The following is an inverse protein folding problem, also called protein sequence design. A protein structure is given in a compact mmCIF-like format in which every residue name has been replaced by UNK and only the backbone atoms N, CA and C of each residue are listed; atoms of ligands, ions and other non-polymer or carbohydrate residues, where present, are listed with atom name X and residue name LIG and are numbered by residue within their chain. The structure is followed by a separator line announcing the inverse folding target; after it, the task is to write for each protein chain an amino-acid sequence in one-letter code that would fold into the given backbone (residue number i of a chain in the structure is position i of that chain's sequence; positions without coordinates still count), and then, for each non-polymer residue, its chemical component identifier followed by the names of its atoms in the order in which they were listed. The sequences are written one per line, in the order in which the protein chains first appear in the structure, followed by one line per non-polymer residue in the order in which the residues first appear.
data_IF_475751522498
#
_entry.id   IF_475751522498
#
_cell.length_a   1.000
_cell.length_b   1.000
_cell.length_c   1.000
_cell.angle_alpha   90.00
_cell.angle_beta   90.00
_cell.angle_gamma   90.00
#
_symmetry.space_group_name_H-M   'P 1'
#
loop_
_entity.id
_entity.type
_entity.pdbx_description
1 polymer ?
#
# COMPACT_ATOMS: atom_id res chain seq x y z
N UNK A 1 -65.75 -24.31 -20.74
CA UNK A 1 -63.91 -23.73 -20.51
C UNK A 1 -63.98 -25.04 -19.51
N UNK A 2 -62.90 -25.64 -19.68
CA UNK A 2 -62.35 -27.02 -19.30
C UNK A 2 -61.74 -26.98 -18.11
N UNK A 3 -62.57 -27.77 -16.75
CA UNK A 3 -61.77 -28.21 -15.82
C UNK A 3 -60.27 -28.27 -15.57
N UNK A 4 -60.53 -29.27 -16.49
CA UNK A 4 -58.63 -29.61 -16.61
C UNK A 4 -57.94 -29.06 -16.80
N UNK A 5 -58.39 -27.73 -18.10
CA UNK A 5 -56.97 -26.60 -17.87
C UNK A 5 -56.89 -25.75 -17.02
N UNK A 6 -57.97 -25.28 -16.35
CA UNK A 6 -58.11 -24.71 -14.95
C UNK A 6 -57.03 -25.33 -13.92
N UNK A 7 -57.25 -26.94 -13.82
CA UNK A 7 -56.00 -27.53 -12.77
C UNK A 7 -54.77 -27.24 -13.25
N UNK A 8 -54.39 -27.67 -14.76
CA UNK A 8 -53.16 -27.73 -15.23
C UNK A 8 -52.53 -26.09 -15.07
N UNK A 9 -53.44 -24.84 -15.08
CA UNK A 9 -52.97 -23.31 -15.07
C UNK A 9 -52.30 -23.27 -13.74
N UNK A 10 -53.11 -24.07 -12.71
CA UNK A 10 -53.00 -23.76 -11.23
C UNK A 10 -51.58 -24.25 -10.53
N UNK A 11 -51.25 -25.57 -11.37
CA UNK A 11 -50.34 -26.38 -10.61
C UNK A 11 -48.84 -25.61 -11.43
N UNK A 12 -48.88 -24.96 -12.93
CA UNK A 12 -47.88 -24.40 -13.59
C UNK A 12 -47.31 -23.15 -12.98
N UNK A 13 -48.78 -22.37 -12.27
CA UNK A 13 -48.07 -21.28 -11.27
C UNK A 13 -47.42 -21.39 -10.20
N UNK A 14 -48.27 -22.68 -9.47
CA UNK A 14 -47.52 -23.12 -7.63
C UNK A 14 -45.95 -23.36 -8.04
N UNK A 15 -45.63 -24.32 -9.14
CA UNK A 15 -44.52 -24.54 -9.35
C UNK A 15 -43.45 -23.58 -9.72
N UNK A 16 -43.97 -22.55 -10.74
CA UNK A 16 -42.97 -21.26 -10.90
C UNK A 16 -42.87 -19.92 -9.72
N UNK A 17 -43.90 -20.35 -9.08
CA UNK A 17 -43.59 -19.39 -7.75
C UNK A 17 -42.34 -20.31 -7.30
N UNK A 18 -42.03 -21.78 -7.21
CA UNK A 18 -41.09 -22.43 -6.19
C UNK A 18 -39.76 -21.85 -6.46
N UNK A 19 -39.71 -21.36 -8.09
CA UNK A 19 -38.46 -21.29 -8.85
C UNK A 19 -37.53 -20.29 -8.72
N UNK A 20 -38.34 -19.27 -7.59
CA UNK A 20 -37.84 -17.62 -7.52
C UNK A 20 -37.26 -17.79 -6.07
N UNK A 21 -37.37 -18.45 -5.14
CA UNK A 21 -37.17 -19.15 -3.93
C UNK A 21 -35.19 -19.58 -3.96
N UNK A 22 -34.47 -18.59 -4.63
CA UNK A 22 -33.04 -18.93 -4.68
C UNK A 22 -32.74 -18.51 -2.89
N UNK A 23 -31.88 -19.22 -2.09
CA UNK A 23 -31.75 -19.13 -0.73
C UNK A 23 -30.17 -18.54 -1.56
N UNK A 24 -29.92 -17.66 -0.90
CA UNK A 24 -28.80 -17.05 -0.92
C UNK A 24 -28.04 -17.36 0.62
N UNK A 25 -26.86 -17.78 0.52
CA UNK A 25 -26.29 -18.12 1.51
C UNK A 25 -25.06 -17.16 2.04
N UNK A 26 -26.31 -16.25 2.37
CA UNK A 26 -25.30 -14.66 3.23
C UNK A 26 -23.99 -15.48 4.07
N UNK A 27 -23.19 -15.36 3.55
CA UNK A 27 -21.74 -15.16 4.25
C UNK A 27 -21.48 -14.38 5.05
N UNK A 28 -22.13 -14.47 6.20
CA UNK A 28 -21.64 -13.63 7.73
C UNK A 28 -20.28 -13.96 7.79
N UNK A 29 -18.98 -12.58 7.13
CA UNK A 29 -17.85 -13.04 8.00
C UNK A 29 -17.75 -12.04 8.89
N UNK A 30 -17.72 -12.94 10.06
CA UNK A 30 -17.63 -11.78 11.67
C UNK A 30 -16.67 -11.81 11.27
N UNK A 31 -16.15 -10.36 10.55
CA UNK A 31 -14.74 -9.55 11.07
C UNK A 31 -14.50 -8.99 12.31
N UNK A 32 -13.69 -9.81 13.07
CA UNK A 32 -13.63 -9.63 14.50
C UNK A 32 -12.86 -7.51 13.93
N UNK A 33 -13.40 -7.16 14.79
CA UNK A 33 -12.56 -5.70 15.23
C UNK A 33 -11.43 -6.14 15.11
N UNK A 34 -10.06 -5.34 15.13
CA UNK A 34 -9.04 -5.42 15.91
C UNK A 34 -9.00 -3.89 15.84
N UNK A 35 -7.53 -3.87 16.94
CA UNK A 35 -7.29 -2.76 17.74
C UNK A 35 -6.43 -1.56 16.33
N UNK A 36 -6.54 -1.06 16.03
CA UNK A 36 -5.69 -0.04 15.20
C UNK A 36 -4.30 -0.27 15.56
N UNK A 37 -3.42 0.04 14.56
CA UNK A 37 -2.14 -0.21 15.17
C UNK A 37 -1.54 1.19 14.24
N UNK A 38 0.15 1.52 14.76
CA UNK A 38 0.30 2.37 13.98
C UNK A 38 1.36 2.01 12.83
N UNK A 39 1.37 2.73 12.12
CA UNK A 39 1.99 2.78 10.63
C UNK A 39 2.79 3.99 10.31
N UNK A 40 4.39 3.50 9.95
CA UNK A 40 5.37 4.54 9.65
C UNK A 40 6.35 3.93 8.67
N UNK A 41 6.00 5.05 7.63
CA UNK A 41 6.19 4.85 6.41
C UNK A 41 7.66 6.07 6.43
N UNK A 42 8.85 5.62 6.47
CA UNK A 42 10.21 6.42 6.18
C UNK A 42 10.50 6.58 4.82
N UNK A 43 10.49 7.78 4.01
CA UNK A 43 10.87 7.00 2.85
C UNK A 43 12.33 8.91 2.33
N UNK A 44 13.10 7.83 2.35
CA UNK A 44 14.51 8.86 1.46
C UNK A 44 15.03 8.66 0.21
N UNK A 45 15.06 9.34 -0.99
CA UNK A 45 15.54 9.09 -1.88
C UNK A 45 17.00 9.45 -2.35
N UNK A 46 17.83 9.16 -3.15
CA UNK A 46 18.79 9.64 -3.54
C UNK A 46 18.79 11.37 -3.71
N UNK A 47 19.32 12.19 -3.10
CA UNK A 47 19.56 13.74 -3.01
C UNK A 47 18.79 14.00 -2.89
N UNK A 48 17.54 13.69 -2.05
CA UNK A 48 16.09 14.25 -1.51
C UNK A 48 16.24 13.95 -0.36
N UNK A 49 15.50 15.07 0.47
CA UNK A 49 15.31 15.40 1.91
C UNK A 49 14.55 13.96 2.61
N UNK A 50 14.58 13.62 3.52
CA UNK A 50 13.88 12.84 4.42
C UNK A 50 12.43 13.08 4.27
N UNK A 51 11.68 12.50 4.14
CA UNK A 51 10.01 12.45 4.99
C UNK A 51 9.44 11.40 5.73
N UNK A 52 8.50 11.52 6.40
CA UNK A 52 8.16 10.22 7.61
C UNK A 52 6.46 10.62 7.37
N UNK A 53 5.65 9.88 7.50
CA UNK A 53 4.12 9.72 7.50
C UNK A 53 4.08 8.74 8.14
N UNK A 54 2.79 9.17 9.12
CA UNK A 54 2.37 8.10 10.63
C UNK A 54 0.93 8.00 10.27
N UNK A 55 0.23 7.13 10.24
CA UNK A 55 -0.92 7.17 10.51
C UNK A 55 -1.40 5.98 11.50
N UNK A 56 -2.64 4.83 11.39
CA UNK A 56 -3.15 4.17 11.89
C UNK A 56 -3.63 2.92 11.26
N UNK A 57 -4.01 1.98 11.25
CA UNK A 57 -4.88 0.82 10.67
C UNK A 57 -5.91 1.48 10.62
N UNK A 58 -7.01 0.91 10.28
CA UNK A 58 -8.57 0.90 10.05
C UNK A 58 -9.09 -0.47 10.41
N UNK A 59 -10.31 -0.15 10.61
CA UNK A 59 -11.32 -1.44 10.83
C UNK A 59 -11.78 -1.78 9.17
N UNK A 60 -11.75 -2.95 8.91
CA UNK A 60 -12.92 -3.51 7.10
C UNK A 60 -14.02 -2.40 7.36
N UNK A 61 -14.74 -2.31 8.13
CA UNK A 61 -15.89 -1.43 7.74
C UNK A 61 -16.03 0.02 8.04
N UNK A 62 -14.87 0.78 8.29
CA UNK A 62 -14.18 1.95 8.38
C UNK A 62 -13.89 2.85 6.61
N UNK A 63 -14.68 4.06 7.12
CA UNK A 63 -14.16 4.62 6.04
C UNK A 63 -13.16 4.53 5.52
N UNK A 64 -12.37 4.65 4.15
CA UNK A 64 -10.83 4.99 3.19
C UNK A 64 -10.06 5.73 3.07
N UNK A 65 -9.94 5.99 4.98
CA UNK A 65 -9.53 7.75 5.16
C UNK A 65 -8.15 7.18 6.65
N UNK A 66 -7.20 7.85 6.02
CA UNK A 66 -5.68 7.54 7.13
C UNK A 66 -5.30 9.11 7.79
N UNK A 67 -5.77 9.58 8.26
CA UNK A 67 -5.62 10.77 9.01
C UNK A 67 -3.96 10.97 9.56
N UNK A 68 -3.44 11.65 9.02
CA UNK A 68 -1.90 11.77 9.59
C UNK A 68 -1.55 12.18 11.30
N UNK A 69 -0.82 11.59 11.67
CA UNK A 69 -0.62 11.64 13.41
C UNK A 69 0.61 12.61 13.43
N UNK A 70 -0.03 13.85 13.78
CA UNK A 70 0.68 15.17 14.02
C UNK A 70 1.66 15.54 15.46
N UNK A 71 1.29 14.39 15.96
CA UNK A 71 2.19 15.00 18.07
C UNK A 71 2.86 13.68 18.10
N UNK A 72 3.72 12.98 16.88
CA UNK A 72 4.78 12.32 17.40
C UNK A 72 6.13 13.02 17.24
N UNK A 73 7.15 12.72 18.28
CA UNK A 73 8.46 13.05 18.00
C UNK A 73 9.37 12.67 16.84
N UNK A 74 9.41 12.86 15.80
CA UNK A 74 10.19 12.25 14.69
C UNK A 74 11.43 12.72 14.45
N UNK A 75 12.53 11.49 14.45
CA UNK A 75 14.23 11.91 14.78
C UNK A 75 14.86 11.00 13.68
N UNK A 76 15.47 11.60 13.05
CA UNK A 76 16.48 10.93 11.96
C UNK A 76 17.68 11.43 12.00
N UNK A 77 18.55 10.01 11.99
CA UNK A 77 19.92 10.41 11.99
C UNK A 77 20.66 9.48 11.03
N UNK A 78 21.87 9.64 10.41
CA UNK A 78 22.83 8.97 9.87
C UNK A 78 24.43 8.48 10.20
N UNK A 79 24.93 7.58 9.79
CA UNK A 79 25.69 7.12 10.14
C UNK A 79 27.34 8.25 10.06
N UNK A 80 27.63 8.94 9.77
CA UNK A 80 28.05 10.18 9.31
C UNK A 80 27.95 11.49 10.61
N UNK A 81 26.91 11.16 11.97
CA UNK A 81 26.89 12.10 12.77
C UNK A 81 25.89 13.05 12.71
N UNK A 82 25.05 13.03 10.87
CA UNK A 82 23.61 14.24 10.87
C UNK A 82 22.82 13.36 11.88
N UNK A 83 22.01 14.55 12.24
CA UNK A 83 20.70 14.21 12.70
C UNK A 83 19.74 15.11 12.92
N UNK A 84 18.59 15.21 13.01
CA UNK A 84 17.72 16.08 12.83
C UNK A 84 16.24 15.54 13.54
N UNK A 85 15.39 16.32 14.57
CA UNK A 85 13.82 16.43 14.77
C UNK A 85 12.83 16.54 13.79
N UNK A 86 12.07 15.81 13.03
CA UNK A 86 11.41 16.64 12.11
C UNK A 86 10.34 17.29 12.22
N UNK A 87 10.28 18.30 11.48
CA UNK A 87 8.48 19.00 11.88
C UNK A 87 7.26 18.63 10.72
N UNK A 88 6.40 18.73 11.24
CA UNK A 88 5.01 18.15 10.72
C UNK A 88 4.48 19.29 9.61
N UNK A 89 4.40 18.98 8.66
CA UNK A 89 4.31 19.68 7.19
C UNK A 89 2.53 19.68 6.91
N UNK A 90 1.44 20.02 7.97
CA UNK A 90 0.09 20.42 7.42
C UNK A 90 -0.05 19.73 6.28
N UNK A 91 -0.05 20.65 5.09
CA UNK A 91 -0.55 20.38 3.97
C UNK A 91 0.03 18.73 3.24
N UNK A 92 0.90 18.49 3.72
CA UNK A 92 1.47 16.98 3.17
C UNK A 92 0.70 16.22 3.65
N UNK A 93 0.68 16.40 5.25
CA UNK A 93 0.39 14.97 6.24
C UNK A 93 1.75 14.17 6.22
N UNK A 94 3.38 14.75 6.68
CA UNK A 94 4.07 14.24 7.03
C UNK A 94 5.18 15.11 7.40
N UNK A 95 5.79 14.49 8.30
CA UNK A 95 7.32 15.28 8.73
C UNK A 95 8.49 14.88 7.83
N UNK A 96 8.94 16.51 7.64
CA UNK A 96 9.93 16.82 6.66
C UNK A 96 11.16 16.99 7.69
N UNK A 97 12.17 16.55 6.79
CA UNK A 97 13.53 17.21 6.95
C UNK A 97 13.84 18.61 6.22
N UNK A 98 14.92 19.48 7.04
CA UNK A 98 15.16 19.90 6.42
C UNK A 98 16.31 20.51 6.30
N UNK A 99 17.64 19.74 6.72
CA UNK A 99 19.01 19.74 7.15
C UNK A 99 19.11 19.00 5.76
N UNK A 100 19.76 19.98 5.14
CA UNK A 100 20.76 19.54 3.48
C UNK A 100 21.66 18.25 3.49
N UNK A 101 22.77 18.11 5.32
CA UNK A 101 23.01 17.04 4.87
C UNK A 101 22.36 15.84 5.18
N UNK A 102 21.62 15.33 5.43
CA UNK A 102 20.86 14.35 5.28
C UNK A 102 19.96 13.92 4.21
N UNK A 103 20.15 14.47 3.38
CA UNK A 103 19.98 13.96 1.44
C UNK A 103 20.14 12.35 1.48
N UNK A 104 19.15 12.05 1.13
CA UNK A 104 19.98 10.84 0.59
C UNK A 104 20.83 10.43 0.00
N UNK A 105 21.92 9.87 0.40
CA UNK A 105 23.40 8.95 -0.10
C UNK A 105 23.40 7.68 -0.25
N UNK A 106 23.99 7.53 -1.42
CA UNK A 106 24.25 5.92 -1.28
C UNK A 106 24.88 5.36 -0.52
N UNK A 107 25.10 4.35 0.08
CA UNK A 107 25.54 3.01 0.62
C UNK A 107 25.45 4.05 2.35
N UNK A 108 25.12 4.85 2.47
CA UNK A 108 24.65 5.74 3.99
C UNK A 108 23.68 4.84 4.41
N UNK A 109 23.99 4.79 5.69
CA UNK A 109 22.45 3.83 6.49
C UNK A 109 21.66 5.49 7.25
N UNK A 110 20.70 5.21 7.37
CA UNK A 110 20.03 6.11 8.38
C UNK A 110 19.08 5.18 8.98
N UNK A 111 19.25 5.70 10.54
CA UNK A 111 18.22 5.33 11.55
C UNK A 111 17.14 5.92 11.79
N UNK A 112 15.97 5.98 12.10
CA UNK A 112 14.65 6.58 12.40
C UNK A 112 14.66 6.09 13.59
N UNK A 113 14.04 7.55 14.57
CA UNK A 113 13.11 7.07 15.62
C UNK A 113 11.86 7.59 15.73
N UNK A 114 10.88 6.90 16.46
CA UNK A 114 9.49 8.16 16.49
C UNK A 114 9.16 7.55 17.99
N UNK A 115 8.91 8.96 18.59
CA UNK A 115 8.08 8.63 19.75
C UNK A 115 6.60 9.19 19.55
N UNK A 116 5.72 8.35 19.93
CA UNK A 116 4.42 8.23 20.17
C UNK A 116 3.43 7.92 21.31
N UNK A 117 2.63 8.38 22.16
CA UNK A 117 2.30 7.99 23.32
C UNK A 117 2.98 7.62 24.42
N UNK A 118 3.74 7.31 24.17
CA UNK A 118 4.98 6.96 25.25
C UNK A 118 5.39 5.73 24.76
N UNK A 119 5.12 4.81 23.41
CA UNK A 119 6.05 3.99 22.72
C UNK A 119 7.14 4.51 22.05
N UNK A 120 8.17 3.91 21.74
CA UNK A 120 9.20 3.99 21.37
C UNK A 120 9.19 3.45 19.62
N UNK A 121 9.51 3.97 18.38
CA UNK A 121 9.33 2.81 17.59
C UNK A 121 10.81 3.16 17.31
N UNK A 122 11.58 2.18 16.55
CA UNK A 122 12.72 1.88 15.70
C UNK A 122 13.07 1.52 14.36
N UNK A 123 13.54 2.59 13.43
CA UNK A 123 14.04 1.51 12.10
C UNK A 123 15.48 2.23 11.34
N UNK A 124 15.94 1.00 11.01
CA UNK A 124 17.16 1.50 10.11
C UNK A 124 17.37 0.67 8.70
N UNK A 125 17.69 1.86 7.48
CA UNK A 125 17.71 1.42 6.71
C UNK A 125 19.11 2.15 5.45
N UNK A 126 19.74 1.01 5.18
CA UNK A 126 20.77 1.36 3.82
C UNK A 126 20.71 1.74 2.70
N UNK A 127 20.81 2.96 1.94
CA UNK A 127 20.69 3.27 0.54
C UNK A 127 21.55 2.54 0.25
N UNK A 128 20.83 1.65 -1.30
CA UNK A 128 21.24 0.95 -2.04
C UNK A 128 22.51 1.84 -3.25
N UNK A 129 23.44 1.72 -3.90
CA UNK A 129 24.45 2.14 -4.14
C UNK A 129 23.66 2.44 -6.15
N UNK A 130 23.12 3.39 -6.69
CA UNK A 130 22.84 3.52 -7.94
C UNK A 130 23.04 2.51 -8.92
N UNK A 131 22.18 1.87 -9.80
CA UNK A 131 22.52 0.80 -10.60
C UNK A 131 22.12 1.32 -12.38
N UNK A 132 23.38 1.77 -12.75
CA UNK A 132 23.32 1.65 -14.04
C UNK A 132 22.53 1.08 -14.57
N UNK A 133 22.05 1.43 -15.79
CA UNK A 133 21.28 0.21 -17.18
C UNK A 133 22.43 0.22 -18.11
N UNK A 134 22.66 -0.82 -18.31
CA UNK A 134 23.97 -1.29 -18.95
C UNK A 134 22.86 -1.45 -20.52
N UNK A 135 22.22 -1.90 -20.17
CA UNK A 135 21.41 -1.87 -21.90
C UNK A 135 20.22 -2.02 -22.09
N UNK A 136 18.88 -1.75 -22.60
CA UNK A 136 17.66 -1.45 -22.73
C UNK A 136 17.22 -2.92 -24.61
N UNK A 137 17.20 -3.93 -24.37
CA UNK A 137 17.31 -4.84 -25.45
C UNK A 137 15.80 -5.14 -25.94
N UNK A 138 15.24 -4.54 -27.00
CA UNK A 138 13.95 -5.46 -28.04
C UNK A 138 13.99 -6.59 -28.32
N UNK A 139 13.27 -7.09 -27.74
CA UNK A 139 13.05 -8.70 -28.50
C UNK A 139 11.32 -8.86 -28.84
N UNK A 140 11.56 -9.15 -30.26
CA UNK A 140 10.26 -9.01 -31.34
C UNK A 140 9.92 -10.73 -31.13
N UNK A 141 8.82 -11.33 -30.67
CA UNK A 141 8.29 -12.74 -30.98
C UNK A 141 7.38 -12.87 -31.38
N UNK A 142 7.21 -13.02 -32.58
CA UNK A 142 6.58 -13.74 -33.62
C UNK A 142 5.57 -15.07 -32.85
N UNK A 143 4.69 -15.12 -31.86
CA UNK A 143 3.80 -16.29 -31.73
C UNK A 143 2.48 -16.40 -32.34
N UNK A 144 2.49 -17.57 -33.18
CA UNK A 144 1.09 -17.51 -34.46
C UNK A 144 0.22 -16.62 -34.31
N UNK A 145 0.64 -15.97 -35.61
CA UNK A 145 0.30 -14.87 -36.13
C UNK A 145 -0.22 -13.72 -35.44
N UNK A 146 0.20 -13.48 -34.31
CA UNK A 146 0.04 -12.22 -33.22
C UNK A 146 1.40 -11.60 -32.83
N UNK A 147 1.53 -10.60 -32.69
CA UNK A 147 3.46 -9.78 -32.60
C UNK A 147 2.94 -9.34 -31.59
N UNK A 148 3.43 -9.57 -30.31
CA UNK A 148 4.26 -9.33 -29.32
C UNK A 148 5.14 -8.49 -29.35
N UNK A 149 5.15 -7.32 -28.62
CA UNK A 149 6.55 -6.50 -28.11
C UNK A 149 7.46 -7.10 -27.09
N UNK A 150 8.01 -7.13 -26.28
CA UNK A 150 8.45 -7.36 -24.86
C UNK A 150 9.54 -6.25 -24.82
N UNK A 151 10.07 -5.42 -23.47
CA UNK A 151 11.29 -4.68 -23.23
C UNK A 151 11.28 -5.16 -22.15
N UNK A 152 12.98 -5.57 -22.56
CA UNK A 152 13.84 -6.54 -21.18
C UNK A 152 15.45 -5.19 -21.14
N UNK A 153 14.80 -5.35 -19.73
CA UNK A 153 16.22 -4.23 -19.52
C UNK A 153 17.20 -5.22 -18.21
N UNK A 154 18.41 -5.12 -18.89
CA UNK A 154 19.55 -5.40 -18.65
C UNK A 154 20.06 -4.35 -17.32
N UNK A 155 20.14 -4.67 -16.26
CA UNK A 155 20.77 -3.67 -15.23
C UNK A 155 22.21 -4.32 -14.73
N UNK A 156 23.41 -2.99 -14.94
CA UNK A 156 24.54 -3.07 -15.04
C UNK A 156 24.87 -3.51 -13.86
N UNK A 157 25.60 -4.91 -13.35
CA UNK A 157 26.11 -4.96 -12.07
C UNK A 157 27.58 -4.04 -12.12
N UNK A 158 27.54 -2.79 -11.06
CA UNK A 158 28.59 -1.96 -10.78
C UNK A 158 29.32 -3.13 -9.91
N UNK A 159 30.52 -3.18 -9.94
CA UNK A 159 31.44 -4.33 -8.89
C UNK A 159 32.44 -2.93 -7.85
#
# INVERSE_FOLDING_TARGET
MNQSIRFYILTTTVVCSCALCSCEDVININLHSVEPKIVIEGRIYIDSLPTVRITTTKDFSDTNEYPPIADAVVEIKDNTGNREILSFHTEKGEYTAINPNLKGIERREYSLSVAYQGKEYRALSVMPPLLELDSLTLSKVTLLDSKSTYHKARLGQTG
#
